data_IF_466723869376
#
_entry.id   IF_466723869376
#
_cell.length_a   1.000
_cell.length_b   1.000
_cell.length_c   1.000
_cell.angle_alpha   90.00
_cell.angle_beta   90.00
_cell.angle_gamma   90.00
#
_symmetry.space_group_name_H-M   'P 1'
#
loop_
_entity.id
_entity.type
_entity.pdbx_description
1 polymer ?
#
# COMPACT_ATOMS: atom_id res chain seq x y z
N UNK A 1 -16.94 6.90 31.65
CA UNK A 1 -16.68 5.69 32.47
C UNK A 1 -17.04 6.25 33.90
N UNK A 2 -16.63 7.71 34.59
CA UNK A 2 -17.03 7.78 35.75
C UNK A 2 -18.67 8.31 35.84
N UNK A 3 -18.53 8.59 34.37
CA UNK A 3 -20.46 9.14 34.08
C UNK A 3 -20.97 7.93 34.30
N UNK A 4 -20.93 7.24 33.48
CA UNK A 4 -21.50 5.17 33.53
C UNK A 4 -21.89 4.88 35.23
N UNK A 5 -20.76 5.01 36.13
CA UNK A 5 -20.40 4.46 37.33
C UNK A 5 -21.87 5.49 37.78
N UNK A 6 -21.55 6.14 37.98
CA UNK A 6 -22.88 7.47 38.33
C UNK A 6 -24.22 7.09 37.55
N UNK A 7 -24.48 6.55 36.77
CA UNK A 7 -25.72 6.34 36.22
C UNK A 7 -26.03 4.93 35.96
N UNK A 8 -25.15 4.43 36.71
CA UNK A 8 -25.23 2.91 37.62
C UNK A 8 -25.97 2.83 38.52
N UNK A 9 -25.60 3.58 39.62
CA UNK A 9 -25.81 4.49 40.80
C UNK A 9 -27.72 4.79 41.25
N UNK A 10 -28.34 4.50 39.47
CA UNK A 10 -29.54 5.62 40.03
C UNK A 10 -30.60 3.93 39.54
N UNK A 11 -29.84 2.85 39.21
CA UNK A 11 -30.64 1.54 38.64
C UNK A 11 -31.00 0.75 39.84
N UNK A 12 -32.06 0.29 39.96
CA UNK A 12 -32.43 -0.76 41.26
C UNK A 12 -32.16 -1.80 41.03
N UNK A 13 -31.61 -2.21 40.20
CA UNK A 13 -31.70 -4.10 39.77
C UNK A 13 -30.05 -3.82 39.12
N UNK A 14 -28.73 -4.32 39.86
CA UNK A 14 -27.55 -4.34 39.22
C UNK A 14 -27.51 -5.28 38.13
N UNK A 15 -27.22 -5.29 36.93
CA UNK A 15 -26.46 -6.49 36.17
C UNK A 15 -25.72 -6.75 36.36
N UNK A 16 -25.43 -8.12 35.67
CA UNK A 16 -23.92 -9.10 35.64
C UNK A 16 -22.89 -7.86 35.33
N UNK A 17 -23.39 -7.25 34.24
CA UNK A 17 -22.97 -6.53 33.64
C UNK A 17 -21.94 -5.41 33.97
N UNK A 18 -22.98 -4.58 34.98
CA UNK A 18 -22.53 -3.57 35.79
C UNK A 18 -21.46 -4.00 37.14
N UNK A 19 -21.80 -5.42 37.18
CA UNK A 19 -20.70 -5.62 38.53
C UNK A 19 -19.06 -5.87 37.85
N UNK A 20 -19.48 -6.31 36.79
CA UNK A 20 -18.45 -6.68 36.46
C UNK A 20 -17.46 -5.71 35.68
N UNK A 21 -18.27 -4.33 35.43
CA UNK A 21 -17.73 -3.33 34.93
C UNK A 21 -17.25 -2.47 36.05
N UNK A 22 -17.99 -2.56 37.46
CA UNK A 22 -17.30 -2.41 38.66
C UNK A 22 -16.12 -3.24 39.21
N UNK A 23 -16.24 -4.11 38.93
CA UNK A 23 -14.84 -5.13 38.99
C UNK A 23 -13.74 -4.31 38.61
N UNK A 24 -13.57 -3.77 37.24
CA UNK A 24 -12.55 -3.84 36.03
C UNK A 24 -12.39 -2.18 36.02
N UNK A 25 -13.03 -1.68 36.92
CA UNK A 25 -12.77 -0.28 37.19
C UNK A 25 -11.97 0.13 38.85
N UNK A 26 -12.59 -1.09 39.76
CA UNK A 26 -11.58 -1.27 40.94
C UNK A 26 -10.40 -1.72 40.83
N UNK A 27 -10.40 -2.97 39.96
CA UNK A 27 -9.02 -3.48 39.70
C UNK A 27 -8.11 -2.57 38.91
N UNK A 28 -8.22 -1.35 37.81
CA UNK A 28 -7.86 -0.56 37.31
C UNK A 28 -7.01 0.09 38.40
N UNK A 29 -8.57 1.14 39.42
CA UNK A 29 -7.37 1.58 40.45
C UNK A 29 -6.23 1.37 41.10
N UNK A 30 -6.52 -0.25 41.36
CA UNK A 30 -5.44 -0.77 42.13
C UNK A 30 -4.49 -1.18 40.89
N UNK A 31 -4.71 -0.75 39.95
CA UNK A 31 -3.37 -0.99 38.93
C UNK A 31 -2.93 -2.21 37.93
N UNK A 32 -3.67 -2.90 38.62
CA UNK A 32 -3.82 -4.50 38.16
C UNK A 32 -3.67 -4.80 36.09
N UNK A 33 -2.84 -4.92 35.84
CA UNK A 33 -2.05 -5.20 34.59
C UNK A 33 -3.13 -5.28 33.47
N UNK A 34 -3.86 -6.64 33.57
CA UNK A 34 -5.00 -7.10 33.44
C UNK A 34 -6.10 -5.86 33.32
N UNK A 35 -6.68 -5.10 34.06
CA UNK A 35 -7.56 -4.42 34.02
C UNK A 35 -6.79 -2.93 33.19
N UNK A 36 -5.68 -2.68 33.16
CA UNK A 36 -5.44 -1.62 32.12
C UNK A 36 -4.84 -2.21 31.07
N UNK A 37 -4.89 -3.11 30.68
CA UNK A 37 -5.06 -3.79 29.14
C UNK A 37 -5.97 -4.22 28.30
N UNK A 38 -7.41 -4.23 29.75
CA UNK A 38 -9.00 -4.17 28.79
C UNK A 38 -9.40 -2.41 28.42
N UNK A 39 -8.56 -1.73 29.51
CA UNK A 39 -8.67 -0.30 29.28
C UNK A 39 -8.13 0.50 27.85
N UNK A 40 -6.65 -0.18 28.13
CA UNK A 40 -5.95 0.55 26.92
C UNK A 40 -6.71 -0.04 25.25
N UNK A 41 -6.89 -1.96 25.31
CA UNK A 41 -7.89 -1.75 24.16
C UNK A 41 -8.91 -1.42 23.74
N UNK A 42 -9.26 -0.45 24.64
CA UNK A 42 -10.50 0.71 23.87
C UNK A 42 -9.78 1.71 22.92
N UNK A 43 -11.14 1.56 21.79
CA UNK A 43 -10.62 2.92 21.35
C UNK A 43 -10.68 4.12 21.84
N UNK A 44 -9.12 4.81 21.76
CA UNK A 44 -9.50 6.43 22.64
C UNK A 44 -10.27 7.29 22.34
N UNK A 45 -11.28 7.68 23.16
CA UNK A 45 -12.32 8.75 22.44
C UNK A 45 -11.91 10.26 22.20
N UNK A 46 -10.10 10.69 22.49
CA UNK A 46 -9.09 11.87 21.91
C UNK A 46 -8.93 11.39 21.47
N UNK A 47 -8.70 10.63 20.21
CA UNK A 47 -7.10 10.54 19.34
C UNK A 47 -7.03 11.85 18.77
N UNK A 48 -5.67 11.82 18.32
CA UNK A 48 -4.74 13.01 17.71
C UNK A 48 -5.71 13.28 16.23
N UNK A 49 -5.55 13.84 15.45
CA UNK A 49 -6.01 13.95 14.43
C UNK A 49 -7.57 14.31 14.11
N UNK A 50 -8.53 14.71 14.91
CA UNK A 50 -9.69 14.85 14.97
C UNK A 50 -10.19 15.65 14.02
N UNK A 51 -9.62 16.86 14.43
CA UNK A 51 -9.91 18.42 13.29
C UNK A 51 -9.02 17.90 12.20
N UNK A 52 -8.08 16.77 11.46
CA UNK A 52 -8.23 16.27 10.17
C UNK A 52 -9.10 15.30 9.77
N UNK A 53 -10.08 14.76 10.27
CA UNK A 53 -11.14 13.65 10.46
C UNK A 53 -10.53 12.62 10.74
N UNK A 54 -9.61 12.17 11.72
CA UNK A 54 -9.71 11.25 12.05
C UNK A 54 -11.05 10.36 12.76
N UNK A 55 -11.65 9.23 11.98
CA UNK A 55 -13.49 8.73 12.36
C UNK A 55 -12.62 7.26 13.32
N UNK A 56 -11.51 6.67 12.93
CA UNK A 56 -11.17 5.14 12.61
C UNK A 56 -10.32 5.11 14.10
N UNK A 57 -10.92 4.30 15.63
CA UNK A 57 -10.66 4.79 16.63
C UNK A 57 -11.01 2.87 17.11
N UNK A 58 -10.58 2.06 16.45
CA UNK A 58 -10.98 0.63 16.49
C UNK A 58 -10.44 -0.29 17.83
N UNK A 59 -8.93 0.59 18.38
CA UNK A 59 -8.44 -0.18 19.97
C UNK A 59 -7.70 -1.03 19.69
N UNK A 60 -7.88 -2.28 20.05
CA UNK A 60 -6.70 -3.51 19.97
C UNK A 60 -8.00 -4.38 20.08
N UNK A 61 -8.10 -5.14 19.26
CA UNK A 61 -9.04 -6.32 18.99
C UNK A 61 -8.61 -7.75 20.20
N UNK A 62 -7.26 -7.95 19.57
CA UNK A 62 -6.83 -8.79 20.09
C UNK A 62 -6.47 -9.29 21.94
N UNK A 63 -6.15 -8.04 22.63
CA UNK A 63 -6.13 -7.61 23.31
C UNK A 63 -7.28 -7.38 24.49
N UNK A 64 -8.11 -6.80 23.99
CA UNK A 64 -9.92 -7.25 24.32
C UNK A 64 -10.38 -8.32 24.44
N UNK A 65 -10.09 -9.70 23.78
CA UNK A 65 -10.77 -10.70 23.63
C UNK A 65 -9.66 -12.03 24.55
N UNK A 66 -8.50 -11.60 24.53
CA UNK A 66 -7.73 -12.39 25.20
C UNK A 66 -6.43 -11.50 26.00
N UNK A 67 -6.53 -10.91 26.87
CA UNK A 67 -5.80 -9.83 28.06
C UNK A 67 -4.76 -10.94 28.77
N UNK A 68 -4.14 -11.60 28.27
CA UNK A 68 -2.81 -12.41 28.77
C UNK A 68 -2.25 -11.44 29.34
N UNK A 69 -2.21 -11.56 30.45
CA UNK A 69 -1.09 -11.21 31.25
C UNK A 69 0.06 -12.09 32.14
N UNK A 70 1.24 -11.78 31.76
CA UNK A 70 2.17 -13.25 32.30
C UNK A 70 2.60 -12.70 33.91
N UNK A 71 2.00 -14.09 34.36
CA UNK A 71 2.69 -13.93 35.80
C UNK A 71 3.75 -15.45 36.16
N UNK A 72 5.25 -14.30 36.90
CA UNK A 72 5.92 -14.93 37.46
C UNK A 72 6.48 -16.07 36.10
N UNK A 73 6.96 -14.57 35.24
CA UNK A 73 7.81 -15.47 34.22
C UNK A 73 7.30 -16.59 32.67
N UNK A 74 6.82 -17.20 33.44
CA UNK A 74 5.95 -18.40 32.49
C UNK A 74 4.84 -19.21 32.78
N UNK A 75 4.03 -18.31 33.59
CA UNK A 75 2.55 -18.63 33.49
C UNK A 75 1.84 -17.19 32.86
N UNK A 76 0.66 -18.00 32.05
CA UNK A 76 -0.35 -17.03 31.25
C UNK A 76 -1.31 -17.27 32.44
N UNK A 77 -1.63 -16.28 33.23
CA UNK A 77 -2.91 -16.89 34.03
C UNK A 77 -4.21 -16.15 33.30
N UNK A 78 -5.26 -17.57 32.75
CA UNK A 78 -6.29 -17.01 32.24
C UNK A 78 -6.89 -15.93 33.39
N UNK A 79 -7.66 -14.99 33.50
CA UNK A 79 -8.35 -14.30 34.35
C UNK A 79 -9.78 -14.08 34.58
N UNK A 80 -10.18 -13.68 35.11
CA UNK A 80 -11.79 -14.15 35.49
C UNK A 80 -12.38 -13.40 34.74
N UNK A 81 -12.25 -12.21 33.76
CA UNK A 81 -12.87 -11.17 32.92
C UNK A 81 -13.33 -11.88 31.37
N UNK A 82 -14.13 -12.73 30.99
CA UNK A 82 -14.18 -12.62 29.95
C UNK A 82 -14.92 -11.52 29.10
N UNK A 83 -13.84 -10.93 27.80
CA UNK A 83 -14.29 -9.69 27.11
C UNK A 83 -15.11 -10.49 25.90
N UNK A 84 -15.49 -9.32 25.32
CA UNK A 84 -16.02 -9.30 24.16
C UNK A 84 -15.84 -7.56 23.40
N UNK A 85 -15.42 -7.74 22.47
CA UNK A 85 -15.13 -6.76 21.41
C UNK A 85 -16.25 -6.76 20.68
N UNK A 86 -16.11 -5.00 21.09
CA UNK A 86 -17.46 -4.67 19.72
C UNK A 86 -17.28 -3.06 19.18
N UNK A 87 -17.38 -3.34 17.46
CA UNK A 87 -17.33 -2.13 16.63
C UNK A 87 -18.29 -1.44 16.39
N UNK A 88 -18.66 0.09 16.82
CA UNK A 88 -19.02 1.11 16.17
C UNK A 88 -19.40 1.42 15.28
N UNK A 89 -20.87 1.01 14.31
CA UNK A 89 -20.65 1.17 12.74
C UNK A 89 -22.11 2.46 12.50
N UNK A 90 -21.08 3.49 12.40
CA UNK A 90 -22.81 4.89 11.65
C UNK A 90 -23.09 3.94 10.04
N UNK A 91 -24.07 2.96 10.39
CA UNK A 91 -24.86 2.87 9.33
C UNK A 91 -25.77 3.96 9.01
N UNK A 92 -26.18 4.48 7.51
CA UNK A 92 -27.12 4.89 7.49
C UNK A 92 -27.24 6.78 7.86
N UNK A 93 -25.97 7.51 7.46
CA UNK A 93 -25.66 8.78 7.43
C UNK A 93 -25.88 9.39 5.80
N UNK A 94 -26.77 10.28 6.08
CA UNK A 94 -26.67 11.06 4.45
C UNK A 94 -25.42 11.83 4.06
N UNK A 95 -25.10 11.68 3.03
CA UNK A 95 -23.29 12.46 2.75
C UNK A 95 -23.47 14.15 3.08
N UNK A 96 -24.81 14.65 3.03
CA UNK A 96 -25.25 15.74 2.33
C UNK A 96 -24.97 17.12 3.55
N UNK A 97 -25.33 17.27 4.79
CA UNK A 97 -25.04 17.98 5.80
C UNK A 97 -24.75 17.72 7.33
N UNK A 98 -23.19 17.99 7.54
CA UNK A 98 -22.56 18.05 8.64
C UNK A 98 -21.01 17.19 8.35
N UNK A 99 -19.96 17.50 8.59
CA UNK A 99 -18.44 17.22 8.53
C UNK A 99 -18.72 16.02 9.90
N UNK A 100 -20.09 15.63 10.18
CA UNK A 100 -20.06 14.06 10.91
C UNK A 100 -19.66 12.81 10.37
N UNK A 101 -18.30 12.63 10.16
CA UNK A 101 -17.33 11.39 9.50
C UNK A 101 -17.95 10.39 10.53
N UNK A 102 -18.46 9.52 9.99
CA UNK A 102 -19.12 8.22 11.07
C UNK A 102 -17.83 7.35 11.87
N UNK A 103 -18.03 8.00 12.97
CA UNK A 103 -17.02 7.00 13.85
C UNK A 103 -17.01 6.19 14.09
N UNK A 104 -16.12 5.40 13.71
CA UNK A 104 -16.08 4.12 13.87
C UNK A 104 -15.12 3.62 15.36
N UNK A 105 -16.04 3.58 16.06
CA UNK A 105 -15.53 3.07 17.76
C UNK A 105 -15.18 1.47 18.28
N UNK A 106 -14.57 0.88 18.42
CA UNK A 106 -14.34 -0.23 19.55
C UNK A 106 -13.87 -0.02 20.58
N UNK A 107 -14.67 -0.58 21.11
CA UNK A 107 -15.02 -0.64 22.93
C UNK A 107 -14.98 -2.28 23.21
N UNK A 108 -14.21 -2.49 24.33
CA UNK A 108 -14.14 -3.62 24.84
C UNK A 108 -14.94 -4.34 26.26
N UNK A 109 -16.29 -4.78 25.94
CA UNK A 109 -16.63 -4.61 27.01
C UNK A 109 -16.97 -5.70 27.63
N UNK A 110 -17.58 -6.35 29.19
CA UNK A 110 -17.99 -8.02 29.38
C UNK A 110 -18.82 -8.58 28.71
N UNK A 111 -18.80 -9.83 28.36
CA UNK A 111 -18.76 -10.59 27.83
C UNK A 111 -20.78 -11.22 28.14
N UNK A 112 -20.63 -10.32 29.70
CA UNK A 112 -22.19 -10.32 30.78
C UNK A 112 -23.26 -9.58 30.00
N UNK A 113 -22.80 -8.85 28.79
CA UNK A 113 -23.59 -7.63 28.14
C UNK A 113 -24.37 -7.78 27.05
N UNK A 114 -25.43 -7.36 27.42
CA UNK A 114 -26.40 -7.43 26.04
C UNK A 114 -26.32 -5.94 25.48
N UNK A 115 -27.01 -6.19 24.11
CA UNK A 115 -26.48 -5.50 23.18
C UNK A 115 -27.40 -4.17 23.12
N UNK A 116 -28.40 -3.83 24.17
CA UNK A 116 -29.04 -2.68 24.46
C UNK A 116 -28.01 -2.05 25.33
N UNK A 117 -27.94 -2.81 26.54
CA UNK A 117 -26.44 -2.23 27.86
C UNK A 117 -25.32 -1.54 26.95
N UNK A 118 -25.00 -1.80 26.03
CA UNK A 118 -24.22 -1.33 25.33
C UNK A 118 -24.62 -0.43 24.21
N UNK A 119 -25.49 -0.34 23.48
CA UNK A 119 -25.77 0.78 22.89
C UNK A 119 -26.32 2.19 23.96
N UNK A 120 -26.74 1.80 25.41
CA UNK A 120 -26.89 2.93 25.87
C UNK A 120 -25.73 3.54 27.18
N UNK A 121 -24.65 2.37 27.16
CA UNK A 121 -23.52 3.07 27.69
C UNK A 121 -22.81 4.16 26.72
N UNK A 122 -22.66 3.44 25.02
CA UNK A 122 -22.33 4.57 24.24
C UNK A 122 -23.05 6.00 23.94
N UNK A 123 -24.60 5.85 23.84
CA UNK A 123 -25.57 7.23 24.11
C UNK A 123 -24.79 8.08 25.32
N UNK A 124 -24.88 7.34 26.37
CA UNK A 124 -24.34 8.23 27.02
C UNK A 124 -23.08 8.79 27.34
N UNK A 125 -22.01 8.26 26.25
CA UNK A 125 -20.33 8.66 26.56
C UNK A 125 -20.80 9.71 24.89
N UNK A 126 -21.50 9.61 24.21
CA UNK A 126 -21.26 10.57 22.95
C UNK A 126 -22.59 11.18 22.96
N UNK A 127 -23.46 11.31 23.76
CA UNK A 127 -24.15 12.40 24.36
C UNK A 127 -25.38 12.64 22.97
N UNK A 128 -26.05 11.95 22.37
CA UNK A 128 -27.29 12.02 21.56
C UNK A 128 -26.65 11.58 20.20
N UNK A 129 -25.79 10.40 20.12
CA UNK A 129 -26.10 9.51 18.60
C UNK A 129 -26.97 8.56 18.31
N UNK A 130 -27.78 8.69 17.36
CA UNK A 130 -28.64 7.90 17.24
C UNK A 130 -28.68 6.27 16.50
N UNK A 131 -27.79 5.88 17.49
CA UNK A 131 -27.22 4.82 17.56
C UNK A 131 -28.67 3.49 17.78
N UNK A 132 -28.88 2.57 16.75
CA UNK A 132 -29.05 1.15 16.95
C UNK A 132 -28.59 -0.13 17.00
N UNK A 133 -29.00 -0.99 17.50
CA UNK A 133 -28.50 -2.29 17.43
C UNK A 133 -27.86 -2.65 16.47
N UNK A 134 -28.28 -2.52 15.12
CA UNK A 134 -28.21 -2.75 13.80
C UNK A 134 -26.42 -2.03 13.02
N UNK A 135 -26.28 -1.07 14.30
CA UNK A 135 -24.81 -0.01 14.10
C UNK A 135 -23.48 -1.22 15.16
N UNK A 136 -24.39 -1.85 16.05
CA UNK A 136 -23.17 -2.89 16.75
C UNK A 136 -22.68 -3.74 15.98
N UNK A 137 -21.38 -3.94 15.73
CA UNK A 137 -20.49 -5.71 15.71
C UNK A 137 -20.04 -5.99 16.99
N UNK A 138 -20.20 -6.98 17.79
CA UNK A 138 -19.80 -7.47 18.57
C UNK A 138 -19.19 -8.54 18.07
N UNK A 139 -17.86 -9.27 18.46
CA UNK A 139 -16.68 -10.61 18.44
C UNK A 139 -16.94 -11.32 20.03
N UNK A 140 -17.00 -12.46 20.48
CA UNK A 140 -16.26 -12.66 21.61
C UNK A 140 -14.99 -13.84 21.17
N UNK A 141 -14.20 -13.65 22.58
CA UNK A 141 -12.64 -15.13 22.21
C UNK A 141 -13.81 -16.26 21.24
N UNK A 142 -15.44 -16.76 21.87
CA UNK A 142 -15.33 -17.97 21.41
C UNK A 142 -15.15 -18.19 19.94
N UNK A 143 -16.27 -16.81 19.25
CA UNK A 143 -16.26 -16.72 17.83
C UNK A 143 -14.96 -16.02 17.29
N UNK A 144 -13.84 -16.22 18.00
CA UNK A 144 -12.58 -15.13 17.63
C UNK A 144 -11.36 -16.18 16.85
N UNK A 145 -11.93 -17.06 17.77
CA UNK A 145 -10.83 -18.66 17.59
C UNK A 145 -10.08 -18.13 16.35
N UNK A 146 -9.18 -18.00 15.88
CA UNK A 146 -8.33 -17.41 15.27
C UNK A 146 -8.15 -18.37 13.70
N UNK A 147 -9.41 -17.52 12.67
CA UNK A 147 -9.40 -18.70 11.68
C UNK A 147 -7.97 -18.96 10.96
N UNK A 148 -7.79 -19.84 11.37
CA UNK A 148 -6.35 -20.15 10.88
C UNK A 148 -5.95 -19.91 8.88
N UNK A 149 -5.34 -19.72 8.84
CA UNK A 149 -4.66 -19.09 7.50
C UNK A 149 -5.22 -20.16 6.52
N UNK A 150 -6.39 -19.47 5.59
CA UNK A 150 -7.24 -20.23 4.83
C UNK A 150 -6.20 -21.42 3.94
N UNK A 151 -6.45 -22.77 4.19
CA UNK A 151 -6.08 -23.39 3.04
C UNK A 151 -5.45 -23.00 1.92
N UNK A 152 -6.06 -22.11 0.99
CA UNK A 152 -5.99 -21.53 -0.39
C UNK A 152 -4.33 -20.55 0.00
N UNK A 153 -4.81 -19.69 1.25
CA UNK A 153 -3.50 -19.04 1.35
C UNK A 153 -2.46 -19.71 1.82
N UNK A 154 -2.40 -20.66 2.92
CA UNK A 154 -1.17 -21.38 2.85
C UNK A 154 -0.51 -21.97 1.73
N UNK A 155 -1.00 -23.03 0.80
CA UNK A 155 -1.21 -23.50 -0.31
C UNK A 155 -0.16 -22.56 -1.42
N UNK A 156 -0.74 -21.02 -1.45
CA UNK A 156 -0.56 -19.99 -2.49
C UNK A 156 0.59 -19.64 -1.83
N UNK A 157 1.17 -19.48 -0.56
CA UNK A 157 2.49 -19.07 -0.06
C UNK A 157 3.58 -19.99 0.46
N UNK A 158 3.01 -21.42 0.04
CA UNK A 158 4.22 -22.35 -0.60
C UNK A 158 4.22 -22.53 -1.95
N UNK A 159 3.44 -22.03 -2.80
CA UNK A 159 3.67 -22.16 -4.39
C UNK A 159 4.04 -21.08 -4.61
N UNK A 160 4.44 -19.95 -4.07
CA UNK A 160 5.15 -18.54 -4.58
C UNK A 160 6.42 -18.80 -3.73
N UNK A 161 6.51 -19.26 -2.47
CA UNK A 161 7.88 -19.46 -2.13
C UNK A 161 8.72 -20.56 -3.25
N UNK A 162 8.02 -21.09 -3.51
CA UNK A 162 8.47 -22.35 -4.30
C UNK A 162 8.70 -21.83 -6.00
N UNK A 163 7.95 -21.01 -6.46
CA UNK A 163 8.62 -20.47 -7.55
C UNK A 163 9.59 -19.07 -6.96
N UNK A 164 9.50 -18.79 -6.06
CA UNK A 164 10.91 -17.80 -5.39
C UNK A 164 12.22 -18.09 -5.31
N UNK A 165 12.24 -19.45 -4.99
CA UNK A 165 13.60 -20.08 -4.66
C UNK A 165 13.66 -20.55 -5.90
N UNK A 166 13.41 -21.46 -7.12
CA UNK A 166 13.70 -21.56 -8.55
C UNK A 166 14.25 -20.11 -9.48
N UNK A 167 13.07 -19.23 -9.07
CA UNK A 167 14.01 -17.86 -9.42
C UNK A 167 15.14 -17.42 -8.83
N UNK A 168 15.58 -17.71 -7.59
CA UNK A 168 16.91 -17.26 -6.89
C UNK A 168 18.21 -18.51 -7.42
N UNK A 169 17.34 -19.40 -7.55
CA UNK A 169 18.59 -20.66 -8.05
C UNK A 169 18.59 -20.17 -9.84
N UNK A 170 18.31 -19.98 -10.47
CA UNK A 170 18.02 -19.46 -11.68
C UNK A 170 19.01 -18.42 -11.95
N UNK A 171 18.84 -16.94 -11.39
CA UNK A 171 19.54 -15.93 -11.56
C UNK A 171 21.12 -16.10 -10.62
N UNK A 172 21.28 -17.12 -9.49
CA UNK A 172 22.70 -17.37 -9.03
C UNK A 172 23.11 -17.81 -10.35
N UNK A 173 22.79 -19.26 -11.09
CA UNK A 173 23.66 -19.44 -12.03
C UNK A 173 23.64 -18.65 -13.27
N UNK A 174 22.41 -17.87 -13.27
CA UNK A 174 23.30 -16.68 -14.88
C UNK A 174 24.37 -16.01 -14.21
N UNK A 175 24.36 -15.55 -13.11
CA UNK A 175 25.28 -14.75 -12.65
C UNK A 175 26.69 -15.29 -12.67
N UNK A 176 26.73 -16.78 -12.58
CA UNK A 176 27.77 -17.68 -12.29
C UNK A 176 28.36 -17.86 -14.13
N UNK A 177 27.27 -17.88 -14.94
CA UNK A 177 27.54 -18.29 -16.11
C UNK A 177 28.55 -16.80 -16.53
N UNK A 178 27.21 -15.66 -16.32
CA UNK A 178 28.17 -14.35 -16.90
C UNK A 178 29.19 -14.08 -16.39
N UNK A 179 29.70 -14.10 -15.14
CA UNK A 179 30.83 -14.04 -14.58
C UNK A 179 31.95 -14.91 -15.64
N UNK A 180 31.69 -16.16 -15.37
CA UNK A 180 32.72 -16.97 -16.36
C UNK A 180 32.73 -16.34 -17.91
N UNK A 181 31.84 -16.16 -18.61
CA UNK A 181 32.30 -15.34 -19.65
C UNK A 181 32.72 -13.95 -19.61
N UNK A 182 32.86 -13.78 -19.07
CA UNK A 182 33.66 -12.20 -18.74
C UNK A 182 35.68 -13.09 -18.30
N UNK A 183 35.72 -13.56 -17.73
CA UNK A 183 36.85 -14.32 -17.16
C UNK A 183 37.39 -15.19 -18.87
N UNK A 184 36.84 -15.57 -19.29
CA UNK A 184 37.38 -16.46 -20.67
C UNK A 184 37.63 -14.93 -21.57
N UNK A 185 37.04 -13.81 -21.71
CA UNK A 185 37.22 -12.49 -22.41
C UNK A 185 38.22 -11.88 -22.09
N UNK A 186 38.79 -12.03 -21.31
CA UNK A 186 40.07 -11.15 -20.48
C UNK A 186 41.24 -12.54 -21.24
N UNK A 187 41.19 -13.98 -20.96
CA UNK A 187 42.40 -14.47 -21.32
C UNK A 187 42.71 -14.84 -22.95
N UNK A 188 42.04 -14.20 -23.69
CA UNK A 188 42.22 -14.51 -25.21
C UNK A 188 42.59 -13.55 -26.19
N UNK A 189 43.85 -12.44 -25.45
CA UNK A 189 44.47 -11.57 -26.30
C UNK A 189 46.02 -11.62 -26.59
N UNK A 190 46.40 -12.08 -26.90
CA UNK A 190 48.13 -11.66 -27.09
C UNK A 190 48.28 -11.36 -28.44
N UNK A 191 49.25 -10.65 -28.88
CA UNK A 191 49.92 -9.77 -29.46
C UNK A 191 49.04 -8.85 -30.59
N UNK A 192 49.85 -7.50 -30.73
CA UNK A 192 50.85 -6.87 -31.64
C UNK A 192 51.16 -5.75 -31.10
N UNK A 193 52.77 -5.49 -31.56
CA UNK A 193 53.77 -4.01 -31.32
C UNK A 193 53.22 -2.63 -31.19
N UNK A 194 54.02 -1.51 -30.51
CA UNK A 194 53.90 -0.69 -30.42
C UNK A 194 53.91 0.56 -31.43
N UNK A 195 53.47 1.17 -31.82
CA UNK A 195 53.84 2.89 -31.74
C UNK A 195 52.59 4.41 -31.87
N UNK A 196 53.01 5.21 -30.89
CA UNK A 196 52.69 6.47 -31.21
C UNK A 196 51.11 6.96 -31.20
N UNK A 197 50.81 7.48 -30.35
CA UNK A 197 50.60 8.96 -29.63
C UNK A 197 49.15 9.43 -30.29
N UNK A 198 47.93 9.91 -29.86
CA UNK A 198 47.16 10.70 -29.60
C UNK A 198 46.36 11.98 -31.28
N UNK A 199 45.13 12.58 -31.02
CA UNK A 199 44.37 12.37 -30.27
C UNK A 199 42.65 12.16 -30.98
N UNK A 200 41.47 12.01 -30.11
CA UNK A 200 40.39 12.39 -30.32
C UNK A 200 39.89 13.02 -31.71
N UNK A 201 38.52 12.17 -32.32
CA UNK A 201 37.22 12.88 -32.86
C UNK A 201 36.25 12.45 -32.58
N UNK A 202 35.38 13.18 -31.78
CA UNK A 202 33.78 12.56 -31.38
C UNK A 202 33.18 13.29 -32.81
N UNK A 203 32.67 12.12 -33.33
CA UNK A 203 31.35 11.68 -34.17
C UNK A 203 30.57 10.53 -33.99
N UNK A 204 29.59 10.65 -33.01
CA UNK A 204 28.17 10.40 -33.20
C UNK A 204 27.61 9.42 -34.27
N UNK A 205 26.54 9.03 -33.70
CA UNK A 205 25.49 7.67 -33.93
C UNK A 205 26.13 6.46 -34.13
N UNK A 206 26.33 5.98 -32.56
CA UNK A 206 25.86 4.72 -32.66
C UNK A 206 24.93 4.38 -31.15
N UNK A 207 23.18 4.34 -31.83
CA UNK A 207 22.59 3.74 -31.29
C UNK A 207 23.18 2.48 -30.48
N UNK A 208 22.82 2.39 -29.32
CA UNK A 208 23.45 1.44 -28.24
C UNK A 208 22.64 0.11 -28.62
N UNK A 209 23.27 -0.67 -29.74
CA UNK A 209 22.59 -1.85 -30.53
C UNK A 209 24.00 -3.09 -29.86
N UNK A 210 23.68 -3.35 -28.47
CA UNK A 210 24.39 -4.05 -27.66
C UNK A 210 24.76 -4.89 -29.25
N UNK A 211 26.04 -5.65 -29.29
CA UNK A 211 26.03 -6.33 -30.21
C UNK A 211 25.41 -8.18 -30.60
N UNK A 212 24.41 -8.53 -31.20
CA UNK A 212 24.20 -9.61 -31.60
C UNK A 212 24.88 -10.38 -31.89
N UNK A 213 26.16 -10.66 -30.82
CA UNK A 213 27.28 -11.48 -31.25
C UNK A 213 27.85 -12.29 -30.28
N UNK A 214 27.12 -12.74 -29.49
CA UNK A 214 27.29 -13.78 -28.02
C UNK A 214 26.58 -15.01 -28.44
N UNK A 215 25.91 -15.54 -29.41
CA UNK A 215 25.43 -16.45 -29.93
C UNK A 215 26.93 -18.08 -30.29
N UNK A 216 27.28 -17.75 -29.66
CA UNK A 216 28.58 -19.07 -29.43
C UNK A 216 29.10 -19.03 -28.41
N UNK A 217 28.54 -19.87 -27.19
CA UNK A 217 29.07 -20.47 -26.25
C UNK A 217 27.79 -20.58 -25.34
N UNK A 218 26.98 -20.31 -25.07
CA UNK A 218 25.96 -20.77 -24.18
C UNK A 218 25.61 -22.02 -24.14
N UNK A 219 25.30 -22.35 -25.85
CA UNK A 219 25.30 -24.01 -26.22
C UNK A 219 25.81 -24.82 -26.14
N UNK A 220 27.22 -24.65 -26.02
CA UNK A 220 28.13 -25.48 -25.83
C UNK A 220 28.91 -25.81 -24.47
N UNK A 221 28.19 -24.69 -23.40
CA UNK A 221 28.24 -25.04 -21.65
C UNK A 221 27.34 -26.16 -21.47
N UNK A 222 26.03 -25.72 -22.05
CA UNK A 222 24.97 -26.69 -20.99
C UNK A 222 24.91 -27.72 -21.92
N UNK A 223 25.78 -28.79 -21.55
CA UNK A 223 25.69 -30.59 -21.75
C UNK A 223 24.31 -31.12 -21.09
N UNK A 224 23.55 -30.03 -20.04
CA UNK A 224 22.68 -30.38 -19.11
C UNK A 224 21.59 -30.04 -19.29
N UNK A 225 20.56 -30.80 -19.50
CA UNK A 225 19.02 -30.52 -20.53
C UNK A 225 18.47 -29.71 -19.08
N UNK A 226 18.79 -30.03 -17.72
CA UNK A 226 18.57 -29.34 -16.50
C UNK A 226 18.81 -27.93 -16.10
N UNK A 227 20.10 -27.69 -16.26
CA UNK A 227 20.81 -26.75 -16.14
C UNK A 227 20.21 -25.31 -17.23
N UNK A 228 19.99 -25.79 -18.37
CA UNK A 228 19.08 -24.74 -18.84
C UNK A 228 17.96 -24.59 -18.98
N UNK A 229 17.18 -25.63 -18.31
CA UNK A 229 15.90 -25.25 -18.17
C UNK A 229 15.66 -24.20 -16.73
N UNK A 230 16.64 -24.04 -15.63
CA UNK A 230 16.42 -23.71 -14.22
C UNK A 230 17.14 -22.08 -14.72
N UNK A 231 17.64 -21.94 -15.91
CA UNK A 231 18.51 -21.04 -16.23
C UNK A 231 17.52 -19.60 -16.82
N UNK A 232 16.08 -20.22 -17.03
CA UNK A 232 15.02 -19.55 -17.83
C UNK A 232 14.28 -18.93 -17.14
N UNK A 233 14.72 -19.74 -15.77
CA UNK A 233 13.62 -18.73 -14.41
C UNK A 233 15.07 -17.51 -14.02
N UNK A 234 15.88 -17.09 -14.70
CA UNK A 234 16.31 -15.76 -14.20
C UNK A 234 15.66 -14.61 -14.25
N UNK A 235 15.52 -14.14 -13.29
CA UNK A 235 15.36 -12.66 -13.28
C UNK A 235 15.69 -11.77 -14.12
N UNK A 236 16.91 -12.01 -14.34
CA UNK A 236 17.88 -11.32 -15.19
C UNK A 236 17.79 -11.27 -16.75
N UNK A 237 17.32 -12.46 -16.87
CA UNK A 237 17.39 -12.93 -18.24
C UNK A 237 15.41 -12.54 -18.81
N UNK A 238 14.56 -13.56 -17.92
CA UNK A 238 13.72 -12.88 -18.47
C UNK A 238 13.28 -11.35 -18.45
N UNK A 239 13.27 -10.50 -17.22
CA UNK A 239 13.47 -8.82 -17.53
C UNK A 239 13.97 -8.35 -18.71
N UNK A 240 14.92 -8.61 -18.99
CA UNK A 240 16.02 -8.26 -20.03
C UNK A 240 15.12 -9.06 -21.50
N UNK A 241 14.69 -9.89 -21.61
CA UNK A 241 13.30 -10.36 -22.93
C UNK A 241 12.35 -9.72 -22.74
N UNK A 242 11.52 -9.64 -21.57
CA UNK A 242 10.47 -8.94 -21.44
C UNK A 242 10.52 -7.17 -21.87
N UNK A 243 11.66 -7.00 -21.69
CA UNK A 243 12.04 -5.77 -21.88
C UNK A 243 13.11 -5.12 -23.11
N UNK A 244 12.96 -6.11 -23.84
CA UNK A 244 14.11 -6.37 -24.98
C UNK A 244 12.06 -6.09 -25.97
N UNK A 245 11.99 -4.75 -26.55
CA UNK A 245 11.18 -5.20 -27.72
C UNK A 245 11.72 -5.11 -28.98
N UNK A 246 11.39 -6.03 -29.40
CA UNK A 246 11.35 -7.00 -30.93
C UNK A 246 10.86 -5.63 -31.71
N UNK A 247 11.62 -4.73 -32.29
CA UNK A 247 11.03 -3.94 -33.43
C UNK A 247 10.67 -4.76 -34.97
N UNK A 248 9.32 -4.82 -34.70
CA UNK A 248 8.37 -5.06 -36.12
C UNK A 248 8.52 -4.23 -36.90
N UNK A 249 9.26 -4.37 -38.10
CA UNK A 249 9.87 -2.85 -38.89
C UNK A 249 8.55 -3.07 -40.15
N UNK A 250 7.29 -2.95 -38.89
CA UNK A 250 6.19 -2.23 -39.69
C UNK A 250 6.22 -0.49 -40.04
N UNK A 251 5.76 -0.08 -41.16
CA UNK A 251 5.54 1.00 -41.37
C UNK A 251 4.64 1.77 -41.08
N UNK A 252 4.13 1.17 -40.08
CA UNK A 252 2.82 1.85 -39.27
C UNK A 252 2.43 1.76 -38.25
N UNK A 253 3.88 1.67 -37.31
CA UNK A 253 3.99 1.48 -35.84
C UNK A 253 4.89 2.63 -35.42
N UNK A 254 3.76 3.62 -35.18
CA UNK A 254 4.75 4.81 -34.39
C UNK A 254 4.72 4.79 -33.15
N UNK A 255 6.03 4.78 -32.52
CA UNK A 255 6.56 4.55 -31.63
C UNK A 255 5.96 5.08 -30.29
N UNK A 256 5.99 6.54 -30.32
CA UNK A 256 5.62 7.56 -29.49
C UNK A 256 3.86 6.98 -28.75
N UNK A 257 2.99 6.02 -29.53
CA UNK A 257 1.79 5.70 -29.34
C UNK A 257 2.16 4.82 -28.15
N UNK A 258 3.48 3.99 -28.28
CA UNK A 258 3.71 3.07 -26.86
C UNK A 258 3.92 3.56 -25.89
N UNK A 259 4.61 4.72 -26.16
CA UNK A 259 4.79 5.97 -24.92
C UNK A 259 3.56 6.77 -24.62
N UNK A 260 2.67 6.61 -24.83
CA UNK A 260 1.37 7.23 -24.81
C UNK A 260 0.61 6.14 -23.29
N UNK A 261 0.70 4.61 -23.89
CA UNK A 261 -0.01 3.70 -23.51
C UNK A 261 0.41 3.60 -21.73
N UNK A 262 1.88 3.64 -22.09
CA UNK A 262 2.77 3.39 -20.72
C UNK A 262 2.38 4.38 -19.65
N UNK A 263 2.43 5.69 -20.39
CA UNK A 263 2.22 7.38 -19.22
C UNK A 263 0.26 6.79 -19.18
N UNK A 264 -0.86 6.25 -20.16
CA UNK A 264 -1.61 6.41 -19.42
C UNK A 264 -2.16 5.35 -18.23
N UNK A 265 -1.52 3.94 -18.29
CA UNK A 265 -1.59 3.21 -17.44
C UNK A 265 -0.98 3.59 -16.36
N UNK A 266 0.37 4.24 -16.16
CA UNK A 266 0.62 4.60 -14.74
C UNK A 266 -0.39 5.62 -14.14
N UNK A 267 -0.74 6.91 -14.90
CA UNK A 267 -2.08 7.50 -14.77
C UNK A 267 -3.24 6.72 -14.13
N UNK A 268 -3.96 5.76 -14.55
CA UNK A 268 -4.55 4.30 -14.30
C UNK A 268 -4.25 4.40 -12.88
N UNK A 269 -3.26 3.91 -12.63
CA UNK A 269 -2.65 3.12 -11.36
C UNK A 269 -2.64 4.52 -10.31
N UNK A 270 -2.06 5.22 -10.55
CA UNK A 270 -1.88 6.64 -9.57
C UNK A 270 -2.84 7.02 -9.31
N UNK A 271 -3.89 6.83 -10.04
CA UNK A 271 -5.42 7.06 -9.99
C UNK A 271 -6.54 6.74 -8.57
N UNK A 272 -6.14 5.21 -9.13
CA UNK A 272 -6.55 3.81 -8.37
C UNK A 272 -5.69 4.03 -6.62
N UNK A 273 -4.62 4.40 -6.44
CA UNK A 273 -3.69 4.16 -5.51
C UNK A 273 -4.49 5.61 -4.80
N UNK A 274 -4.64 6.75 -5.33
CA UNK A 274 -5.22 7.96 -4.35
C UNK A 274 -6.45 7.25 -3.97
N UNK A 275 -7.47 6.41 -4.97
CA UNK A 275 -8.58 6.26 -4.11
C UNK A 275 -8.77 5.00 -3.12
N UNK A 276 -7.44 4.26 -3.21
CA UNK A 276 -7.70 3.11 -2.35
C UNK A 276 -7.22 3.87 -1.22
N UNK A 277 -6.17 5.17 -1.33
CA UNK A 277 -5.93 5.54 0.03
C UNK A 277 -6.99 6.96 0.91
N UNK A 278 -7.97 7.24 0.06
CA UNK A 278 -8.86 7.63 0.45
C UNK A 278 -10.42 6.91 1.28
N UNK A 279 -10.05 5.52 0.91
CA UNK A 279 -10.84 4.87 1.71
C UNK A 279 -10.59 4.46 3.05
N UNK A 280 -9.18 4.02 2.95
CA UNK A 280 -8.52 4.02 4.35
C UNK A 280 -7.86 4.34 4.96
N UNK A 281 -7.95 5.68 4.79
CA UNK A 281 -6.98 6.87 5.46
C UNK A 281 -7.99 7.36 6.83
N UNK A 282 -7.67 6.91 8.11
CA UNK A 282 -8.31 7.62 9.30
C UNK A 282 -8.35 9.22 8.81
N UNK A 283 -7.52 9.68 8.41
CA UNK A 283 -7.57 11.42 8.06
C UNK A 283 -7.79 11.45 6.93
N UNK A 284 -9.23 11.67 6.91
CA UNK A 284 -10.06 11.67 4.94
C UNK A 284 -9.77 13.43 4.94
N UNK A 285 -9.78 14.12 5.95
CA UNK A 285 -9.43 15.86 5.12
C UNK A 285 -7.82 15.83 4.53
N UNK A 286 -7.21 15.26 5.52
CA UNK A 286 -5.81 15.11 4.93
C UNK A 286 -5.81 14.47 3.64
N UNK A 287 -6.18 13.31 3.38
CA UNK A 287 -6.30 12.44 1.87
C UNK A 287 -7.53 13.02 1.19
N UNK A 288 -7.88 13.93 0.94
CA UNK A 288 -8.69 14.76 0.03
C UNK A 288 -7.70 15.83 -0.25
N UNK A 289 -7.49 16.72 0.94
CA UNK A 289 -6.26 17.48 0.40
C UNK A 289 -5.14 17.13 -0.51
N UNK A 290 -4.55 16.01 -0.23
CA UNK A 290 -3.58 15.23 -1.25
C UNK A 290 -4.13 14.88 -2.85
N UNK A 291 -5.23 14.38 -2.76
CA UNK A 291 -6.24 14.26 -3.38
C UNK A 291 -6.58 15.33 -4.68
N UNK A 292 -6.29 16.34 -3.79
CA UNK A 292 -7.07 17.40 -5.06
C UNK A 292 -5.71 18.20 -5.68
N UNK A 293 -3.97 17.88 -4.96
CA UNK A 293 -3.05 17.90 -5.19
C UNK A 293 -2.38 16.86 -5.92
N UNK A 294 -3.82 16.01 -6.31
CA UNK A 294 -2.43 14.59 -7.44
C UNK A 294 -2.44 15.25 -9.08
N UNK A 295 -2.51 16.17 -9.70
CA UNK A 295 -2.15 16.79 -10.77
C UNK A 295 -0.46 17.20 -10.55
N UNK A 296 -0.25 17.84 -9.68
CA UNK A 296 0.66 18.20 -8.95
C UNK A 296 2.20 17.44 -8.81
N UNK A 297 1.60 16.66 -8.37
CA UNK A 297 2.25 15.45 -7.82
C UNK A 297 2.62 14.49 -8.89
N UNK A 298 1.61 14.22 -10.22
CA UNK A 298 2.30 13.82 -11.23
C UNK A 298 2.68 14.72 -12.07
N UNK A 299 2.92 16.02 -12.24
CA UNK A 299 3.45 17.03 -12.89
C UNK A 299 5.39 16.95 -12.34
N UNK A 300 5.31 16.96 -11.03
CA UNK A 300 6.59 16.55 -10.24
C UNK A 300 7.26 15.24 -10.67
N UNK A 301 6.63 14.19 -11.21
CA UNK A 301 6.61 12.71 -11.42
C UNK A 301 7.58 13.13 -12.64
N UNK A 302 6.57 13.55 -13.58
CA UNK A 302 6.83 13.78 -15.39
C UNK A 302 8.20 14.20 -15.39
N UNK A 303 8.57 15.69 -14.21
CA UNK A 303 9.48 16.26 -14.65
C UNK A 303 10.46 15.76 -13.98
N UNK A 304 10.50 15.39 -12.90
CA UNK A 304 12.13 14.54 -12.11
C UNK A 304 11.88 13.05 -12.14
N UNK A 305 10.95 12.61 -12.89
CA UNK A 305 12.27 11.07 -13.79
C UNK A 305 11.96 10.76 -15.13
N UNK A 306 10.68 11.46 -15.73
CA UNK A 306 11.23 11.56 -17.10
C UNK A 306 11.49 12.52 -17.97
N UNK A 307 11.90 13.74 -17.22
CA UNK A 307 12.46 15.06 -17.64
C UNK A 307 11.41 15.64 -18.65
N UNK A 308 10.47 16.00 -18.37
CA UNK A 308 9.57 16.23 -19.23
C UNK A 308 9.22 17.87 -18.63
N UNK A 309 9.34 18.83 -18.84
CA UNK A 309 9.14 20.14 -18.62
C UNK A 309 8.26 20.46 -19.67
N UNK A 310 7.70 21.77 -19.38
CA UNK A 310 7.16 22.62 -20.20
C UNK A 310 7.53 23.28 -21.26
N UNK A 311 9.39 22.80 -21.44
CA UNK A 311 10.12 23.35 -22.40
C UNK A 311 10.80 22.27 -23.46
N UNK A 312 9.87 20.83 -22.83
CA UNK A 312 10.45 19.58 -23.44
C UNK A 312 10.20 20.32 -24.94
N UNK A 313 9.61 20.30 -25.30
CA UNK A 313 9.27 20.53 -26.74
C UNK A 313 10.27 21.69 -27.38
N UNK A 314 11.09 22.44 -27.04
CA UNK A 314 12.37 23.35 -27.23
C UNK A 314 13.10 22.60 -27.97
N UNK A 315 13.54 21.29 -26.89
CA UNK A 315 14.57 20.38 -27.56
C UNK A 315 14.59 19.67 -28.77
N UNK A 316 13.39 19.82 -29.25
CA UNK A 316 13.21 18.92 -30.39
C UNK A 316 12.76 19.79 -31.63
N UNK A 317 13.37 20.65 -32.47
CA UNK A 317 12.68 21.63 -33.50
C UNK A 317 11.71 20.70 -34.47
N UNK A 318 11.70 20.09 -34.70
CA UNK A 318 10.86 19.21 -35.61
C UNK A 318 9.57 19.16 -35.57
N UNK A 319 9.62 18.79 -33.78
CA UNK A 319 8.14 19.00 -32.89
C UNK A 319 7.22 20.59 -32.78
N UNK A 320 8.72 21.24 -32.53
CA UNK A 320 8.43 23.21 -32.32
C UNK A 320 7.90 23.37 -33.46
N UNK A 321 7.98 23.32 -34.50
CA UNK A 321 7.77 23.01 -35.75
C UNK A 321 6.27 23.25 -35.95
N UNK A 322 6.05 21.72 -35.91
CA UNK A 322 4.37 21.24 -35.72
C UNK A 322 3.59 21.73 -34.78
N UNK A 323 4.19 22.36 -33.51
CA UNK A 323 3.48 23.05 -32.74
C UNK A 323 3.04 24.49 -33.27
N UNK A 324 4.12 25.17 -33.93
CA UNK A 324 4.00 26.72 -34.07
C UNK A 324 2.68 26.43 -35.51
N UNK A 325 3.00 25.63 -35.82
CA UNK A 325 1.75 25.16 -37.70
C UNK A 325 0.62 24.80 -37.11
N UNK A 326 0.56 24.08 -35.82
CA UNK A 326 -1.24 23.67 -35.37
C UNK A 326 -1.73 24.98 -34.36
N UNK A 327 -1.02 26.03 -33.99
CA UNK A 327 -1.55 26.93 -33.30
C UNK A 327 -1.41 27.79 -34.01
N UNK A 328 -1.83 27.92 -35.43
CA UNK A 328 -1.55 29.10 -36.48
C UNK A 328 -3.10 28.58 -36.82
N UNK A 329 -3.90 27.53 -36.46
CA UNK A 329 -4.78 27.16 -36.99
C UNK A 329 -5.86 27.80 -36.34
N UNK A 330 -6.88 28.18 -37.31
CA UNK A 330 -8.19 29.66 -36.64
C UNK A 330 -8.63 29.60 -35.17
N UNK A 331 -8.87 27.80 -35.20
CA UNK A 331 -9.75 27.26 -33.97
C UNK A 331 -8.98 27.28 -32.74
N UNK A 332 -7.69 26.62 -32.86
CA UNK A 332 -6.75 26.46 -32.18
C UNK A 332 -6.00 28.08 -31.50
N UNK A 333 -6.07 28.91 -32.28
CA UNK A 333 -5.89 30.18 -31.94
C UNK A 333 -6.58 30.64 -31.04
N UNK A 334 -7.99 31.14 -31.28
CA UNK A 334 -9.02 31.40 -30.71
C UNK A 334 -9.30 31.28 -29.58
N UNK A 335 -9.13 29.83 -29.82
CA UNK A 335 -9.07 28.98 -27.80
C UNK A 335 -7.93 29.38 -27.04
N UNK A 336 -7.06 29.50 -27.56
CA UNK A 336 -5.28 30.47 -26.70
C UNK A 336 -5.99 30.78 -26.59
N UNK A 337 -6.52 32.43 -27.30
CA UNK A 337 -6.61 33.65 -26.81
C UNK A 337 -7.75 33.67 -25.48
N UNK A 338 -8.35 33.01 -25.47
CA UNK A 338 -9.66 32.99 -24.64
C UNK A 338 -8.90 31.79 -23.26
N UNK A 339 -8.08 31.30 -23.49
CA UNK A 339 -7.60 30.15 -22.12
C UNK A 339 -7.17 30.67 -21.10
N UNK A 340 -7.72 30.95 -19.65
CA UNK A 340 -6.75 31.83 -18.58
C UNK A 340 -5.99 31.32 -18.59
N UNK A 341 -5.35 32.52 -18.13
CA UNK A 341 -3.12 31.94 -17.56
C UNK A 341 -3.27 31.56 -16.74
N UNK A 342 -2.54 30.49 -16.37
CA UNK A 342 -2.16 29.62 -15.05
C UNK A 342 -1.21 30.31 -14.28
N UNK A 343 -1.16 30.81 -13.49
CA UNK A 343 -0.28 31.56 -12.97
C UNK A 343 0.88 30.05 -12.40
N UNK A 344 1.82 29.73 -12.60
CA UNK A 344 2.54 29.20 -11.82
C UNK A 344 3.25 29.73 -10.29
#
# INVERSE_FOLDING_TARGET
>A
MLSFISLSSKSNTTTKCEQDFVLLVESALRRELWALKILDSWGKPLPSGLLKGNNLWVGNYDECLDPLYQHDNKTFLKQTFDGQYCALLPRGMKPQQTMAYGLILGICVPSSCDRQSIVSLVQSLFNQSNMTENNLLCSNAAASKQKSLSGGAIATCVVLSLLGFLVLIGTIIDLILASRLQSVNHIGSPTQRSSKISPIKLAENKSMILPRHSRYSIQTLLESTYIAFIAEFSVIHTLRRIFTMRKKNDSNSFDCLNGLRVLSLFWVIFGHTITFILIYTSNIIDGFAWSHRADLYFYNFLETILGINENCLDNYPSLKQNREEVEKQPKIAEYLKNRPKTSI
#
